data_IF_999750972100
#
_entry.id   IF_999750972100
#
_cell.length_a   1.000
_cell.length_b   1.000
_cell.length_c   1.000
_cell.angle_alpha   90.00
_cell.angle_beta   90.00
_cell.angle_gamma   90.00
#
_symmetry.space_group_name_H-M   'P 1'
#
loop_
_entity.id
_entity.type
_entity.pdbx_description
1 polymer ?
#
# COMPACT_ATOMS: atom_id res chain seq x y z
N UNK A 1 -29.56 -9.55 27.15
CA UNK A 1 -29.76 -10.86 26.00
C UNK A 1 -29.09 -9.54 24.96
N UNK A 2 -27.73 -10.52 24.27
CA UNK A 2 -27.13 -10.34 23.31
C UNK A 2 -28.13 -10.98 22.15
N UNK A 3 -28.65 -10.05 21.17
CA UNK A 3 -29.20 -10.37 19.88
C UNK A 3 -28.19 -10.84 19.00
N UNK A 4 -28.65 -12.04 18.93
CA UNK A 4 -27.89 -12.86 17.48
C UNK A 4 -27.36 -11.90 16.48
N UNK A 5 -26.18 -12.07 15.57
CA UNK A 5 -26.10 -11.37 14.48
C UNK A 5 -27.22 -11.74 13.20
N UNK A 6 -27.53 -10.68 12.96
CA UNK A 6 -28.40 -11.06 11.22
C UNK A 6 -28.09 -11.56 10.55
N UNK A 7 -28.67 -12.52 9.75
CA UNK A 7 -28.43 -13.40 8.99
C UNK A 7 -27.67 -12.98 7.60
N UNK A 8 -26.70 -13.58 7.01
CA UNK A 8 -26.13 -12.81 5.78
C UNK A 8 -26.92 -12.51 4.69
N UNK A 9 -28.05 -13.12 4.72
CA UNK A 9 -29.06 -12.85 3.61
C UNK A 9 -29.49 -11.55 3.58
N UNK A 10 -29.94 -11.01 5.43
CA UNK A 10 -30.43 -10.12 5.71
C UNK A 10 -29.67 -8.62 5.60
N UNK A 11 -28.13 -9.01 5.91
CA UNK A 11 -27.41 -8.30 5.46
C UNK A 11 -26.91 -7.48 4.37
N UNK A 12 -27.01 -8.45 3.29
CA UNK A 12 -26.62 -8.19 2.32
C UNK A 12 -28.03 -7.44 1.72
N UNK A 13 -29.65 -7.51 1.96
CA UNK A 13 -30.35 -7.12 1.47
C UNK A 13 -29.96 -5.77 1.83
N UNK A 14 -29.84 -5.14 3.26
CA UNK A 14 -29.71 -4.06 3.22
C UNK A 14 -28.53 -3.22 3.15
N UNK A 15 -26.99 -3.86 2.84
CA UNK A 15 -26.53 -3.73 1.49
C UNK A 15 -26.88 -3.03 0.71
N UNK A 16 -27.26 -3.79 -0.31
CA UNK A 16 -28.08 -3.74 -1.61
C UNK A 16 -28.82 -2.42 -1.32
N UNK A 17 -29.41 -1.52 -0.46
CA UNK A 17 -30.81 -1.02 -0.37
C UNK A 17 -29.62 0.87 0.33
N UNK A 18 -28.57 0.30 1.12
CA UNK A 18 -28.25 1.49 1.70
C UNK A 18 -26.71 2.03 1.12
N UNK A 19 -25.42 0.43 0.60
CA UNK A 19 -24.59 0.85 0.13
C UNK A 19 -24.36 1.25 -1.20
N UNK A 20 -23.49 1.94 -1.51
CA UNK A 20 -22.99 2.23 -2.98
C UNK A 20 -22.72 1.11 -3.90
N UNK A 21 -23.50 0.64 -4.88
CA UNK A 21 -23.32 -0.63 -5.51
C UNK A 21 -21.59 -0.57 -6.11
N UNK A 22 -20.87 0.86 -6.16
CA UNK A 22 -19.70 0.64 -6.47
C UNK A 22 -18.37 0.15 -5.43
N UNK A 23 -19.34 0.03 -4.41
CA UNK A 23 -18.28 -0.95 -3.10
C UNK A 23 -18.29 -2.16 -4.12
N UNK A 24 -17.31 -2.78 -4.03
CA UNK A 24 -17.54 -4.40 -4.37
C UNK A 24 -17.19 -5.04 -3.15
N UNK A 25 -17.41 -6.18 -2.87
CA UNK A 25 -17.20 -7.31 -2.07
C UNK A 25 -15.98 -7.72 -2.81
N UNK A 26 -15.20 -8.29 -1.84
CA UNK A 26 -14.26 -9.17 -2.07
C UNK A 26 -14.22 -10.76 -2.06
N UNK A 27 -13.43 -11.41 -2.70
CA UNK A 27 -13.54 -12.86 -2.32
C UNK A 27 -14.34 -13.92 -2.97
N UNK A 28 -15.03 -13.47 -3.75
CA UNK A 28 -15.89 -14.10 -4.86
C UNK A 28 -17.33 -14.25 -3.93
N UNK A 29 -17.16 -14.89 -2.88
CA UNK A 29 -18.73 -15.05 -1.75
C UNK A 29 -18.39 -14.16 -0.70
N UNK A 30 -19.54 -13.59 -0.12
CA UNK A 30 -19.54 -12.30 1.23
C UNK A 30 -19.28 -13.26 2.14
N UNK A 31 -18.16 -12.77 2.66
CA UNK A 31 -17.84 -12.94 4.53
C UNK A 31 -18.48 -12.33 5.22
N UNK A 32 -19.30 -12.45 6.24
CA UNK A 32 -19.59 -11.99 7.59
C UNK A 32 -18.53 -12.04 8.54
N UNK A 33 -17.70 -10.84 8.64
CA UNK A 33 -16.70 -10.90 9.48
C UNK A 33 -17.35 -10.23 10.65
N UNK A 34 -17.12 -10.85 12.24
CA UNK A 34 -17.99 -9.83 13.47
C UNK A 34 -16.52 -8.92 14.56
N UNK A 35 -15.25 -10.07 13.87
CA UNK A 35 -14.04 -10.00 14.85
C UNK A 35 -12.54 -10.14 14.31
N UNK A 36 -11.94 -9.24 14.64
CA UNK A 36 -10.38 -9.25 14.08
C UNK A 36 -9.65 -9.66 15.54
N UNK A 37 -8.46 -10.00 15.32
CA UNK A 37 -7.55 -10.06 16.42
C UNK A 37 -6.32 -10.50 15.81
N UNK A 38 -4.91 -9.81 15.92
CA UNK A 38 -3.54 -10.15 15.44
C UNK A 38 -3.97 -10.09 14.26
N UNK A 39 -3.24 -11.33 13.13
CA UNK A 39 -3.45 -11.63 11.99
C UNK A 39 -4.54 -12.39 11.52
N UNK A 40 -5.60 -12.44 12.09
CA UNK A 40 -6.86 -13.66 11.95
C UNK A 40 -7.91 -12.72 12.41
N UNK A 41 -8.89 -13.13 11.09
CA UNK A 41 -10.19 -12.68 10.92
C UNK A 41 -11.50 -14.02 11.62
N UNK A 42 -12.51 -13.44 11.89
CA UNK A 42 -13.15 -14.35 12.15
C UNK A 42 -15.10 -14.27 11.84
N UNK A 43 -15.37 -15.07 11.31
CA UNK A 43 -16.81 -14.64 10.97
C UNK A 43 -17.77 -15.01 12.16
N UNK A 44 -19.06 -15.08 11.34
CA UNK A 44 -20.33 -14.74 12.61
C UNK A 44 -20.51 -16.03 13.39
N UNK A 45 -19.91 -17.13 12.13
CA UNK A 45 -20.61 -18.22 12.74
C UNK A 45 -18.97 -18.79 13.40
N UNK A 46 -18.02 -18.22 13.72
CA UNK A 46 -16.89 -18.58 14.53
C UNK A 46 -15.79 -19.17 14.05
N UNK A 47 -15.80 -19.03 12.29
CA UNK A 47 -14.49 -19.41 11.57
C UNK A 47 -13.74 -18.75 11.99
N UNK A 48 -12.10 -19.23 11.77
CA UNK A 48 -11.10 -18.10 11.44
C UNK A 48 -10.69 -18.64 10.56
N UNK A 49 -9.97 -17.06 10.20
CA UNK A 49 -9.30 -16.44 8.79
C UNK A 49 -8.31 -16.50 8.61
N UNK A 50 -7.11 -16.21 8.24
CA UNK A 50 -5.79 -16.47 8.52
C UNK A 50 -5.60 -14.91 7.23
N UNK A 51 -5.32 -13.80 7.67
CA UNK A 51 -5.55 -12.74 6.41
C UNK A 51 -4.25 -12.58 6.29
N UNK A 52 -3.86 -12.74 4.78
CA UNK A 52 -2.35 -12.86 4.24
C UNK A 52 -3.05 -11.30 3.00
N UNK A 53 -3.99 -10.26 3.24
CA UNK A 53 -4.52 -9.62 2.67
C UNK A 53 -4.13 -7.73 2.78
N UNK A 54 -4.47 -7.73 4.15
CA UNK A 54 -4.90 -6.34 4.63
C UNK A 54 -3.48 -5.94 5.32
N UNK A 55 -2.90 -5.10 4.35
CA UNK A 55 -1.84 -4.44 5.06
C UNK A 55 -2.17 -2.98 5.93
N UNK A 56 -3.27 -3.06 5.98
CA UNK A 56 -4.11 -1.55 6.83
C UNK A 56 -4.08 -1.85 8.31
N UNK A 57 -4.36 -3.39 8.86
CA UNK A 57 -3.97 -3.82 10.13
C UNK A 57 -2.08 -4.50 10.78
N UNK A 58 -1.56 -3.61 10.39
CA UNK A 58 -0.17 -3.74 10.04
C UNK A 58 0.78 -4.43 11.45
N UNK A 59 -0.18 -3.80 12.64
CA UNK A 59 0.50 -4.49 13.91
C UNK A 59 -0.81 -5.32 14.41
N UNK A 60 -1.53 -6.08 13.65
CA UNK A 60 -2.81 -6.53 13.57
C UNK A 60 -3.70 -6.34 13.86
N UNK A 61 -4.61 -7.17 13.46
CA UNK A 61 -6.16 -6.28 14.15
C UNK A 61 -6.28 -6.63 15.58
N UNK A 62 -7.46 -5.21 15.74
CA UNK A 62 -7.31 -5.07 17.49
C UNK A 62 -6.39 -5.44 18.23
N UNK A 63 -5.13 -5.00 17.55
CA UNK A 63 -3.94 -5.15 18.77
C UNK A 63 -4.57 -4.29 20.34
N UNK A 64 -4.00 -4.90 21.52
CA UNK A 64 -4.78 -4.22 22.56
C UNK A 64 -3.98 -2.88 22.32
N UNK A 65 -2.50 -3.06 22.17
CA UNK A 65 -2.09 -1.46 22.75
C UNK A 65 -2.44 -0.38 21.93
N UNK A 66 -2.55 -1.00 20.41
CA UNK A 66 -2.94 0.48 19.56
C UNK A 66 -4.51 1.05 20.29
N UNK A 67 -5.98 -0.05 20.92
CA UNK A 67 -6.64 -0.02 20.53
C UNK A 67 -6.79 1.00 21.76
N UNK A 68 -5.86 0.63 23.40
CA UNK A 68 -5.93 1.16 24.30
C UNK A 68 -5.67 2.59 24.80
N UNK A 69 -4.52 2.86 23.60
CA UNK A 69 -3.73 4.14 23.59
C UNK A 69 -5.06 5.34 22.70
N UNK A 70 -5.55 4.50 21.92
CA UNK A 70 -7.14 5.44 21.09
C UNK A 70 -8.09 5.83 22.43
N UNK A 71 -8.78 4.65 23.14
CA UNK A 71 -9.80 4.78 23.89
C UNK A 71 -9.39 5.88 24.98
N UNK A 72 -8.06 5.44 25.22
CA UNK A 72 -7.40 6.33 26.62
C UNK A 72 -7.64 7.44 26.45
N UNK A 73 -7.14 7.90 25.19
CA UNK A 73 -6.91 9.65 24.40
C UNK A 73 -8.10 9.99 24.22
N UNK A 74 -9.29 9.16 23.44
CA UNK A 74 -10.89 9.76 23.03
C UNK A 74 -10.77 9.80 24.81
N UNK A 75 -10.97 9.76 25.67
CA UNK A 75 -11.63 9.85 27.03
C UNK A 75 -11.16 11.05 27.53
N UNK A 76 -9.64 11.61 27.23
CA UNK A 76 -9.24 12.45 27.98
C UNK A 76 -9.62 13.81 26.30
N UNK A 77 -8.71 13.78 25.60
CA UNK A 77 -9.35 15.20 24.54
C UNK A 77 -9.12 14.36 23.28
N UNK A 78 -9.97 14.95 22.49
CA UNK A 78 -9.89 14.53 20.86
C UNK A 78 -10.22 16.13 20.47
N UNK A 79 -9.89 16.89 19.80
CA UNK A 79 -9.63 18.00 18.77
C UNK A 79 -9.14 18.30 17.60
N UNK A 80 -8.95 19.43 16.99
CA UNK A 80 -8.45 19.65 15.50
C UNK A 80 -6.83 20.70 15.87
N UNK A 81 -5.92 20.80 14.87
CA UNK A 81 -4.72 21.22 14.99
C UNK A 81 -4.75 22.73 15.15
N UNK A 82 -5.88 23.07 15.07
CA UNK A 82 -5.56 24.90 15.72
C UNK A 82 -5.52 25.02 17.28
N UNK A 83 -5.23 24.15 18.11
CA UNK A 83 -4.78 24.20 19.38
C UNK A 83 -3.36 23.20 19.75
N UNK A 84 -2.67 23.89 20.32
CA UNK A 84 -1.15 23.14 20.77
C UNK A 84 -1.36 22.17 21.72
N UNK A 85 -1.15 20.97 21.46
CA UNK A 85 -1.22 19.88 22.55
C UNK A 85 0.21 19.03 21.64
N UNK A 86 0.54 18.24 23.07
CA UNK A 86 2.23 17.87 22.96
C UNK A 86 2.57 16.08 21.93
N UNK A 87 1.02 15.80 21.96
CA UNK A 87 0.96 14.71 21.29
C UNK A 87 1.56 14.70 19.46
N UNK A 88 1.03 15.88 18.81
CA UNK A 88 1.16 16.32 17.52
C UNK A 88 2.83 16.47 17.37
N UNK A 89 3.46 17.22 17.66
CA UNK A 89 5.15 17.68 18.00
C UNK A 89 5.54 16.39 18.18
N UNK A 90 5.50 15.35 19.10
CA UNK A 90 5.66 13.99 19.48
C UNK A 90 5.98 13.37 18.37
N UNK A 91 4.46 12.96 18.11
CA UNK A 91 4.76 11.93 17.03
C UNK A 91 4.71 12.25 15.41
N UNK A 92 5.13 13.73 15.09
CA UNK A 92 5.70 14.05 14.36
C UNK A 92 6.95 13.73 14.12
N UNK A 93 7.59 14.69 15.25
CA UNK A 93 9.23 14.06 15.92
C UNK A 93 9.62 12.63 15.60
N UNK A 94 8.94 11.67 16.15
CA UNK A 94 9.24 10.47 15.71
C UNK A 94 9.35 10.27 14.76
N UNK A 95 7.92 10.49 13.53
CA UNK A 95 7.96 10.22 12.27
C UNK A 95 9.47 10.43 11.66
N UNK A 96 9.61 12.10 11.99
CA UNK A 96 10.90 12.72 10.94
C UNK A 96 11.93 12.16 11.44
N UNK A 97 12.41 11.08 12.65
CA UNK A 97 13.31 10.63 13.21
C UNK A 97 13.58 9.06 12.56
N UNK A 98 12.45 8.80 11.60
CA UNK A 98 12.66 7.62 10.90
C UNK A 98 12.81 7.75 9.61
N UNK A 99 13.15 9.11 9.19
CA UNK A 99 12.93 9.18 7.69
C UNK A 99 14.85 10.00 7.89
N UNK A 100 15.54 9.58 6.38
CA UNK A 100 16.43 10.71 5.97
C UNK A 100 16.46 12.24 5.62
N UNK A 101 17.59 12.89 6.39
CA UNK A 101 17.50 14.10 6.19
C UNK A 101 17.31 14.83 4.72
N UNK A 102 16.72 15.83 4.65
CA UNK A 102 16.62 16.96 4.88
C UNK A 102 14.77 16.49 5.02
N UNK A 103 14.46 15.63 5.29
CA UNK A 103 13.04 15.00 5.31
C UNK A 103 12.17 15.91 6.66
N UNK A 104 12.16 16.77 7.15
CA UNK A 104 11.40 16.89 8.70
C UNK A 104 10.34 17.87 8.83
N UNK A 105 9.32 18.33 7.63
CA UNK A 105 8.39 18.92 8.18
C UNK A 105 7.41 17.90 7.68
N UNK A 106 6.24 17.62 8.58
CA UNK A 106 5.33 16.78 8.24
C UNK A 106 3.81 17.69 8.44
N UNK A 107 3.22 16.99 7.73
CA UNK A 107 1.63 17.44 7.60
C UNK A 107 1.13 15.83 7.83
N UNK A 108 -0.13 16.19 8.41
CA UNK A 108 -1.00 15.21 8.92
C UNK A 108 -2.24 15.27 8.41
N UNK A 109 -2.77 14.15 7.58
CA UNK A 109 -3.94 14.23 7.16
C UNK A 109 -4.71 12.69 7.07
N UNK A 110 -6.46 12.24 6.65
CA UNK A 110 -6.84 11.49 7.11
C UNK A 110 -7.22 9.59 6.37
N UNK A 111 -6.10 9.83 4.72
CA UNK A 111 -6.30 9.01 4.16
C UNK A 111 -5.05 9.16 3.26
N UNK A 112 -4.45 8.15 2.55
CA UNK A 112 -3.34 7.97 1.49
C UNK A 112 -4.09 9.08 0.19
N UNK A 113 -5.37 8.61 -0.20
CA UNK A 113 -6.06 9.82 -0.95
C UNK A 113 -5.59 11.57 -0.90
N UNK A 114 -6.05 11.58 0.55
CA UNK A 114 -5.92 13.24 1.41
C UNK A 114 -4.08 13.57 1.02
N UNK A 115 -3.27 12.99 1.45
CA UNK A 115 -2.17 12.79 1.29
C UNK A 115 -1.14 13.09 0.21
N UNK A 116 -1.70 12.13 -0.39
CA UNK A 116 -1.26 12.30 -2.06
C UNK A 116 -1.50 13.60 -2.92
N UNK A 117 -2.97 13.92 -2.82
CA UNK A 117 -3.57 15.39 -2.66
C UNK A 117 -2.61 16.59 -2.91
N UNK A 118 -2.38 16.28 -1.40
CA UNK A 118 -1.73 17.31 -0.63
C UNK A 118 -0.29 17.38 -1.75
N UNK A 119 0.31 16.51 -1.78
CA UNK A 119 2.31 16.10 -2.13
C UNK A 119 2.15 16.96 -3.57
N UNK A 120 1.21 16.31 -4.46
CA UNK A 120 0.82 16.83 -5.57
C UNK A 120 0.84 18.46 -5.40
N UNK A 121 0.00 18.74 -4.68
CA UNK A 121 -0.23 20.47 -4.78
C UNK A 121 0.84 21.14 -4.07
N UNK A 122 1.88 20.36 -3.32
CA UNK A 122 2.92 20.57 -2.71
C UNK A 122 3.97 21.43 -4.03
N UNK A 123 4.07 20.02 -4.86
CA UNK A 123 5.29 19.88 -5.83
C UNK A 123 4.20 21.12 -7.10
N UNK A 124 3.45 21.28 -7.43
CA UNK A 124 2.87 22.01 -8.24
C UNK A 124 3.49 24.09 -7.58
N UNK A 125 2.89 24.31 -6.21
CA UNK A 125 3.35 25.35 -5.74
C UNK A 125 4.74 25.56 -6.11
N UNK A 126 5.75 24.62 -5.65
CA UNK A 126 7.15 24.86 -5.39
C UNK A 126 7.77 24.93 -6.26
N UNK A 127 7.16 24.12 -7.36
CA UNK A 127 7.85 23.80 -8.94
C UNK A 127 7.29 25.04 -10.23
N UNK A 128 6.21 25.79 -9.61
CA UNK A 128 5.21 26.12 -10.79
C UNK A 128 4.94 26.03 -11.69
N UNK A 129 4.92 24.50 -11.96
CA UNK A 129 4.68 23.36 -12.87
C UNK A 129 3.34 22.54 -12.65
N UNK A 130 2.63 22.44 -13.90
CA UNK A 130 1.61 21.95 -13.38
C UNK A 130 1.75 20.16 -14.04
N UNK A 131 2.55 19.36 -15.01
CA UNK A 131 2.26 18.46 -15.27
C UNK A 131 2.98 17.00 -14.33
N UNK A 132 2.72 16.30 -14.51
CA UNK A 132 3.11 15.30 -13.57
C UNK A 132 3.20 13.52 -14.12
N UNK A 133 4.36 13.22 -14.07
CA UNK A 133 4.83 11.43 -14.20
C UNK A 133 4.15 10.86 -13.60
N UNK A 134 3.46 9.39 -13.61
CA UNK A 134 3.28 8.38 -12.84
C UNK A 134 3.47 7.31 -13.69
N UNK A 135 3.53 5.76 -13.07
CA UNK A 135 4.15 4.80 -13.64
C UNK A 135 2.51 3.96 -14.34
N UNK A 136 3.06 3.27 -14.85
CA UNK A 136 1.71 2.70 -15.44
C UNK A 136 1.35 1.04 -14.63
N UNK A 137 -0.06 0.91 -14.26
CA UNK A 137 -0.79 0.32 -12.89
C UNK A 137 -0.14 1.22 -11.94
N UNK A 138 -0.08 2.05 -11.55
CA UNK A 138 -0.40 2.72 -10.55
C UNK A 138 -1.34 3.42 -9.77
N UNK A 139 -1.61 3.20 -8.26
CA UNK A 139 -2.89 3.52 -7.66
C UNK A 139 -1.96 4.80 -6.40
N UNK A 140 -2.81 5.61 -6.57
CA UNK A 140 -2.26 6.60 -5.82
C UNK A 140 -3.34 7.41 -5.22
N UNK A 141 -4.59 7.23 -4.94
CA UNK A 141 -6.11 7.97 -4.53
C UNK A 141 -7.53 7.63 -5.29
N UNK A 142 -8.19 7.85 -4.99
CA UNK A 142 -9.82 8.27 -5.49
C UNK A 142 -10.26 9.86 -5.67
N UNK A 143 -9.36 10.73 -4.71
CA UNK A 143 -10.19 11.87 -5.10
C UNK A 143 -10.27 12.35 -6.80
N UNK A 144 -10.90 13.66 -6.75
CA UNK A 144 -10.85 14.13 -8.00
C UNK A 144 -9.61 13.98 -9.59
N UNK A 145 -8.75 15.07 -9.01
CA UNK A 145 -7.31 14.53 -9.08
C UNK A 145 -6.65 13.40 -9.16
N UNK A 146 -6.81 12.46 -8.44
CA UNK A 146 -5.56 11.32 -7.80
C UNK A 146 -6.37 10.34 -8.81
N UNK A 147 -7.56 10.36 -9.59
CA UNK A 147 -8.13 9.25 -9.97
C UNK A 147 -7.44 9.70 -11.70
N UNK A 148 -7.01 10.87 -11.92
CA UNK A 148 -6.48 11.29 -13.02
C UNK A 148 -4.73 10.35 -12.87
N UNK A 149 -4.15 10.51 -11.98
CA UNK A 149 -2.76 10.02 -11.69
C UNK A 149 -2.64 8.37 -11.38
N UNK A 150 -3.90 8.10 -11.31
CA UNK A 150 -4.09 6.48 -11.15
C UNK A 150 -4.21 5.38 -11.90
N UNK A 151 -3.29 4.94 -13.06
CA UNK A 151 -3.31 4.50 -14.45
C UNK A 151 -4.43 3.15 -13.95
N UNK A 152 -4.13 2.84 -12.91
CA UNK A 152 -5.13 1.64 -12.64
C UNK A 152 -6.38 1.62 -12.23
N UNK A 153 -6.43 3.08 -12.71
CA UNK A 153 -8.02 3.25 -12.08
C UNK A 153 -8.44 3.40 -13.43
N UNK A 154 -8.24 4.92 -14.18
CA UNK A 154 -8.42 5.32 -15.68
C UNK A 154 -8.24 4.20 -16.71
N UNK A 155 -7.38 3.87 -16.68
CA UNK A 155 -7.76 2.08 -17.82
C UNK A 155 -7.96 1.38 -17.43
N UNK A 156 -8.90 1.13 -16.26
CA UNK A 156 -9.13 0.19 -15.27
C UNK A 156 -11.05 -0.11 -15.83
N UNK A 157 -11.99 -1.13 -15.54
CA UNK A 157 -13.46 -1.39 -15.26
C UNK A 157 -14.09 0.34 -15.12
N UNK A 158 -14.46 1.01 -16.21
CA UNK A 158 -15.10 2.44 -15.63
C UNK A 158 -14.83 3.45 -15.77
N UNK A 159 -13.44 3.72 -16.09
CA UNK A 159 -11.89 4.52 -16.45
C UNK A 159 -12.14 5.03 -17.63
N UNK A 160 -11.50 6.69 -17.81
CA UNK A 160 -11.37 7.04 -19.35
C UNK A 160 -10.68 6.53 -20.29
N UNK A 161 -10.14 5.67 -19.85
CA UNK A 161 -8.90 5.25 -20.85
C UNK A 161 -7.51 5.53 -20.92
N UNK A 162 -8.08 6.99 -21.08
CA UNK A 162 -6.88 7.74 -21.76
C UNK A 162 -6.17 8.53 -20.49
N UNK A 163 -4.71 8.91 -20.24
CA UNK A 163 -4.58 9.95 -19.28
C UNK A 163 -4.99 11.42 -19.64
N UNK A 164 -4.78 12.38 -19.11
CA UNK A 164 -5.33 13.78 -18.87
C UNK A 164 -3.81 14.13 -19.68
N UNK A 165 -4.54 15.28 -19.99
CA UNK A 165 -2.94 16.37 -21.11
C UNK A 165 -1.83 16.20 -20.08
N UNK A 166 -2.52 16.48 -18.84
CA UNK A 166 -1.09 16.91 -17.98
C UNK A 166 -0.30 15.72 -17.07
N UNK A 167 -1.23 14.37 -17.55
CA UNK A 167 -0.47 12.92 -16.90
C UNK A 167 0.78 12.70 -17.88
N UNK A 168 1.70 12.04 -17.86
CA UNK A 168 2.66 11.58 -18.32
C UNK A 168 2.51 10.17 -17.89
N UNK A 169 2.20 9.07 -18.17
CA UNK A 169 2.68 7.76 -17.84
C UNK A 169 3.90 6.79 -18.21
N UNK A 170 4.76 6.55 -17.31
CA UNK A 170 5.95 5.31 -17.98
C UNK A 170 5.48 4.26 -17.62
N UNK A 171 5.67 3.13 -18.74
CA UNK A 171 5.87 1.87 -18.30
C UNK A 171 5.97 0.84 -16.98
N UNK A 172 5.40 0.07 -16.71
CA UNK A 172 5.62 -0.84 -15.74
C UNK A 172 7.06 -1.74 -16.01
N UNK A 173 8.05 -1.02 -14.74
CA UNK A 173 9.17 -1.32 -14.42
C UNK A 173 9.59 -3.05 -14.29
N UNK A 174 9.32 -4.11 -14.79
CA UNK A 174 8.97 -5.17 -14.63
C UNK A 174 9.82 -6.01 -15.33
N UNK A 175 10.50 -6.60 -14.62
CA UNK A 175 11.89 -7.33 -15.02
C UNK A 175 11.33 -8.73 -15.91
N UNK A 176 10.50 -9.43 -15.16
CA UNK A 176 9.54 -10.27 -15.73
C UNK A 176 9.08 -10.53 -16.98
N UNK A 177 8.26 -9.52 -16.83
CA UNK A 177 7.18 -9.44 -18.07
C UNK A 177 8.07 -8.50 -19.40
N UNK A 178 8.42 -7.48 -18.61
CA UNK A 178 9.71 -6.44 -19.84
C UNK A 178 11.29 -6.90 -19.38
N UNK A 179 11.62 -8.12 -19.53
CA UNK A 179 13.13 -8.50 -19.16
C UNK A 179 13.86 -7.70 -20.46
N UNK A 180 14.67 -7.18 -20.04
CA UNK A 180 15.53 -6.69 -21.24
C UNK A 180 15.38 -5.22 -21.89
N UNK A 181 14.40 -4.51 -21.15
CA UNK A 181 14.07 -2.76 -21.50
C UNK A 181 14.92 -2.46 -20.77
N UNK A 182 15.57 -1.01 -21.20
CA UNK A 182 15.77 -0.04 -20.47
C UNK A 182 14.71 0.64 -19.75
N UNK A 183 14.13 0.69 -18.72
CA UNK A 183 13.05 0.78 -17.57
C UNK A 183 13.54 2.21 -17.47
N UNK A 184 14.54 2.54 -16.83
CA UNK A 184 15.30 3.95 -16.57
C UNK A 184 15.39 5.02 -17.77
N UNK A 185 15.81 4.59 -19.12
CA UNK A 185 15.94 5.21 -20.34
C UNK A 185 14.52 5.23 -21.22
N UNK A 186 13.59 4.85 -20.59
CA UNK A 186 12.47 4.69 -21.51
C UNK A 186 11.28 6.43 -20.62
N UNK A 187 11.83 6.27 -18.78
CA UNK A 187 11.23 7.12 -18.21
C UNK A 187 11.66 8.55 -18.23
N UNK A 188 12.55 8.25 -18.33
CA UNK A 188 14.17 9.68 -18.52
C UNK A 188 13.73 10.17 -20.32
N UNK A 189 13.06 9.47 -21.27
CA UNK A 189 12.41 9.99 -22.40
C UNK A 189 11.34 10.67 -22.71
N UNK A 190 10.13 10.10 -21.67
CA UNK A 190 8.90 10.34 -21.29
C UNK A 190 9.32 11.36 -20.67
N UNK A 191 9.86 11.94 -19.30
CA UNK A 191 10.42 13.14 -18.67
C UNK A 191 10.85 14.32 -19.88
N UNK A 192 11.49 13.80 -20.61
CA UNK A 192 12.38 14.63 -21.41
C UNK A 192 11.29 15.38 -22.69
N UNK A 193 10.23 14.56 -23.25
CA UNK A 193 9.00 14.59 -24.24
C UNK A 193 7.91 15.62 -23.19
N UNK A 194 7.81 15.69 -21.90
CA UNK A 194 6.86 16.33 -21.05
C UNK A 194 6.99 17.97 -20.63
N UNK A 195 8.39 18.32 -20.64
CA UNK A 195 8.42 19.75 -20.91
C UNK A 195 8.08 20.15 -19.39
N UNK A 196 8.04 21.46 -18.85
CA UNK A 196 8.37 21.44 -17.45
C UNK A 196 7.15 20.91 -16.76
N UNK A 197 7.74 20.15 -15.88
CA UNK A 197 6.38 18.83 -15.02
C UNK A 197 6.90 19.29 -13.25
N UNK A 198 6.09 19.13 -12.52
CA UNK A 198 5.59 19.58 -11.21
C UNK A 198 6.62 18.17 -10.68
N UNK A 199 6.00 16.82 -10.81
CA UNK A 199 7.01 16.16 -10.57
C UNK A 199 6.74 14.61 -10.94
N UNK A 200 7.25 13.32 -10.29
CA UNK A 200 7.15 11.92 -10.11
C UNK A 200 6.58 11.79 -9.61
N UNK A 201 5.15 10.78 -9.20
CA UNK A 201 4.73 10.52 -8.22
C UNK A 201 4.72 8.38 -8.69
N UNK A 202 5.21 8.47 -7.52
CA UNK A 202 5.84 6.24 -7.67
C UNK A 202 5.97 5.68 -6.33
N UNK A 203 4.90 4.67 -6.27
CA UNK A 203 4.92 3.42 -4.97
C UNK A 203 6.65 2.85 -5.10
N UNK A 204 7.02 3.14 -4.76
CA UNK A 204 8.63 2.30 -4.44
C UNK A 204 9.35 1.12 -4.06
N UNK A 205 7.31 0.39 -4.41
CA UNK A 205 7.07 -1.19 -4.98
C UNK A 205 5.80 -1.00 -5.14
N UNK A 206 5.47 -1.52 -6.71
CA UNK A 206 4.25 -0.79 -7.11
C UNK A 206 3.21 -2.19 -6.91
N UNK A 207 1.91 -1.51 -5.97
CA UNK A 207 1.62 -2.45 -5.81
C UNK A 207 0.31 -3.02 -6.15
N UNK A 208 -0.44 -2.22 -6.81
CA UNK A 208 -1.94 -2.58 -7.92
C UNK A 208 -1.34 -3.27 -8.82
N UNK A 209 0.00 -2.59 -9.70
CA UNK A 209 0.55 -3.06 -10.88
C UNK A 209 0.94 -4.91 -11.01
N UNK A 210 0.84 -5.74 -9.39
CA UNK A 210 1.45 -6.86 -9.56
C UNK A 210 2.12 -7.29 -8.43
N UNK A 211 2.44 -6.15 -7.43
CA UNK A 211 3.34 -6.66 -6.32
C UNK A 211 5.34 -6.18 -7.10
N UNK A 212 5.19 -5.09 -7.84
CA UNK A 212 6.54 -5.11 -8.67
C UNK A 212 7.60 -5.10 -7.56
N UNK A 213 9.18 -5.36 -7.84
CA UNK A 213 9.98 -4.72 -7.32
C UNK A 213 10.38 -3.92 -8.43
N UNK A 214 11.04 -2.13 -7.99
CA UNK A 214 11.73 -1.23 -8.71
C UNK A 214 13.21 -2.06 -9.13
N UNK A 215 13.58 -2.57 -10.53
CA UNK A 215 14.99 -2.87 -10.41
C UNK A 215 15.75 -1.65 -10.23
N UNK A 216 16.97 -2.68 -9.69
CA UNK A 216 18.25 -1.98 -9.26
C UNK A 216 18.86 -0.62 -10.14
N UNK A 217 19.01 0.37 -9.68
CA UNK A 217 19.59 1.43 -10.22
C UNK A 217 18.11 2.46 -10.76
N UNK A 218 16.92 1.70 -11.29
CA UNK A 218 15.74 2.44 -11.70
C UNK A 218 15.34 3.65 -10.69
N UNK A 219 15.06 3.67 -9.62
CA UNK A 219 14.44 4.64 -9.17
C UNK A 219 15.53 5.62 -8.95
N UNK A 220 16.78 5.29 -9.13
CA UNK A 220 17.99 6.74 -8.99
C UNK A 220 18.28 7.57 -10.03
N UNK A 221 18.03 6.71 -11.34
CA UNK A 221 17.92 7.15 -12.26
C UNK A 221 17.02 8.13 -12.74
N UNK A 222 15.62 7.41 -11.97
CA UNK A 222 14.39 8.25 -12.46
C UNK A 222 14.42 9.92 -12.02
N UNK A 223 14.93 9.90 -10.45
CA UNK A 223 14.97 11.15 -9.65
C UNK A 223 16.28 11.91 -10.27
N UNK A 224 16.72 11.29 -10.71
CA UNK A 224 18.08 11.90 -11.72
C UNK A 224 17.44 12.93 -12.85
N UNK A 225 16.81 12.14 -13.61
CA UNK A 225 15.89 13.10 -14.71
C UNK A 225 14.95 13.71 -14.56
N UNK A 226 14.03 13.36 -13.18
CA UNK A 226 12.81 14.42 -12.87
C UNK A 226 13.43 15.64 -12.55
N UNK A 227 14.44 15.36 -11.26
CA UNK A 227 14.98 16.73 -10.87
C UNK A 227 15.95 17.58 -12.10
N UNK A 228 16.43 16.61 -13.08
CA UNK A 228 17.48 17.77 -14.49
C UNK A 228 15.84 18.64 -15.12
N UNK A 229 14.81 17.77 -14.64
CA UNK A 229 13.44 18.79 -15.44
C UNK A 229 12.98 19.50 -14.91
N UNK A 230 13.29 19.95 -13.67
CA UNK A 230 12.95 20.79 -12.23
C UNK A 230 12.21 20.19 -11.17
N UNK A 231 11.53 19.05 -11.66
CA UNK A 231 10.11 18.30 -10.80
C UNK A 231 11.01 17.74 -9.79
N UNK A 232 9.55 17.29 -8.53
CA UNK A 232 10.18 16.79 -7.36
C UNK A 232 9.81 15.40 -7.38
N UNK A 233 10.71 14.50 -6.53
CA UNK A 233 10.49 13.20 -6.65
C UNK A 233 9.62 13.03 -5.29
N UNK A 234 8.43 12.27 -5.60
CA UNK A 234 7.42 11.88 -4.70
C UNK A 234 7.64 10.34 -4.48
N UNK A 235 7.41 9.84 -3.50
CA UNK A 235 7.62 8.52 -2.74
C UNK A 235 6.50 8.17 -1.85
N UNK A 236 5.40 7.63 -2.69
CA UNK A 236 4.44 6.74 -2.14
C UNK A 236 4.13 5.86 -1.12
N UNK A 237 4.91 5.71 -0.18
CA UNK A 237 4.73 4.74 0.55
C UNK A 237 3.52 4.00 1.92
N UNK A 238 3.03 4.39 1.07
CA UNK A 238 1.28 4.33 1.52
C UNK A 238 1.36 2.27 1.74
N UNK A 239 1.58 2.03 0.56
CA UNK A 239 1.51 0.27 0.93
C UNK A 239 2.92 -0.17 1.78
N UNK A 240 3.99 0.47 1.39
CA UNK A 240 5.07 -0.42 1.65
C UNK A 240 6.24 0.15 2.64
N UNK A 241 5.48 1.34 2.99
CA UNK A 241 6.70 2.18 4.31
C UNK A 241 6.02 0.98 5.78
N UNK A 242 6.43 1.91 6.60
CA UNK A 242 6.10 1.48 8.38
C UNK A 242 7.60 -0.29 8.07
N UNK A 243 8.03 -0.20 7.75
CA UNK A 243 9.14 -1.95 7.74
C UNK A 243 8.63 -2.70 6.66
N UNK A 244 7.46 -2.62 6.31
CA UNK A 244 6.67 -4.16 5.68
C UNK A 244 7.89 -4.47 4.66
N UNK A 245 9.07 -3.93 4.19
CA UNK A 245 9.86 -4.71 3.29
C UNK A 245 10.93 -5.38 4.02
N UNK A 246 10.72 -4.98 5.66
CA UNK A 246 11.91 -5.68 6.58
C UNK A 246 13.26 -4.97 6.84
N UNK A 247 13.89 -4.79 5.77
CA UNK A 247 15.05 -4.20 5.51
C UNK A 247 15.07 -3.10 5.76
N UNK A 248 14.30 -2.11 5.94
CA UNK A 248 14.20 -0.55 5.86
C UNK A 248 12.73 -0.09 6.57
N UNK A 249 12.84 1.14 7.64
CA UNK A 249 11.69 1.60 7.37
C UNK A 249 10.74 1.74 6.07
N UNK A 250 11.45 2.47 5.15
CA UNK A 250 11.21 3.39 4.15
C UNK A 250 11.65 2.53 2.64
N UNK A 251 10.52 2.04 1.66
CA UNK A 251 11.39 1.41 0.93
C UNK A 251 11.87 1.84 -0.49
N UNK A 252 11.18 3.20 -0.50
CA UNK A 252 12.71 3.86 -1.27
C UNK A 252 14.42 4.03 -0.88
N UNK A 253 14.19 3.40 0.94
CA UNK A 253 15.92 3.57 1.36
C UNK A 253 16.61 2.29 0.77
N UNK A 254 15.56 0.96 -0.24
CA UNK A 254 16.79 0.16 -0.32
C UNK A 254 17.27 0.30 -1.62
N UNK A 255 16.99 1.52 -2.47
CA UNK A 255 17.05 1.85 -3.47
C UNK A 255 18.41 3.40 -3.25
N UNK A 256 19.15 3.32 -1.87
CA UNK A 256 19.60 4.54 -1.71
C UNK A 256 19.13 6.21 -2.27
N UNK A 257 17.93 6.44 -2.08
CA UNK A 257 17.61 7.44 -2.97
C UNK A 257 16.96 7.86 -1.78
N UNK A 258 17.21 9.73 -2.15
CA UNK A 258 16.19 10.49 -0.71
C UNK A 258 15.03 11.11 -1.81
N UNK A 259 13.93 10.77 -1.42
CA UNK A 259 12.94 11.99 -2.23
C UNK A 259 12.83 13.18 -1.83
N UNK A 260 11.94 13.76 -2.21
CA UNK A 260 11.48 15.45 -2.00
C UNK A 260 10.20 15.79 -1.24
N UNK A 261 9.33 14.63 -1.63
CA UNK A 261 8.11 14.23 -0.66
C UNK A 261 8.17 12.92 -0.24
N UNK A 262 7.38 12.27 1.18
CA UNK A 262 7.12 10.90 1.14
C UNK A 262 5.82 10.48 1.87
N UNK A 263 5.06 10.26 1.06
CA UNK A 263 3.43 9.82 1.19
C UNK A 263 3.34 8.90 2.27
N UNK A 264 2.36 8.74 3.59
CA UNK A 264 2.80 7.69 4.35
C UNK A 264 1.20 7.58 4.39
N UNK A 265 0.44 6.42 4.87
CA UNK A 265 -0.62 5.93 5.14
C UNK A 265 -1.06 4.86 5.75
N UNK A 266 -2.13 3.94 5.15
CA UNK A 266 -2.38 2.71 5.48
C UNK A 266 -2.31 2.42 6.97
N UNK A 267 -0.41 1.41 7.31
CA UNK A 267 -0.04 0.92 8.18
C UNK A 267 -0.01 2.09 9.36
N UNK A 268 0.01 3.03 9.18
CA UNK A 268 0.11 4.22 10.16
C UNK A 268 -0.85 4.43 11.55
N UNK A 269 -2.30 4.04 10.85
CA UNK A 269 -3.37 3.90 11.87
C UNK A 269 -3.95 2.20 12.00
N UNK A 270 -2.73 1.65 11.92
CA UNK A 270 -3.71 0.28 11.85
C UNK A 270 -4.96 0.00 11.68
N UNK A 271 -5.41 0.58 10.86
CA UNK A 271 -7.05 0.69 10.71
C UNK A 271 -8.00 2.07 11.20
N UNK A 272 -7.19 2.71 11.68
CA UNK A 272 -7.68 4.07 12.21
C UNK A 272 -7.42 4.85 11.06
N UNK A 273 -8.35 5.74 10.57
CA UNK A 273 -7.95 6.57 9.56
C UNK A 273 -7.18 7.87 9.65
N UNK A 274 -5.73 7.83 9.17
CA UNK A 274 -4.82 8.74 9.34
C UNK A 274 -3.79 8.50 8.26
N UNK A 275 -3.04 9.22 7.68
CA UNK A 275 -1.80 9.33 6.89
C UNK A 275 -1.20 10.77 6.84
N UNK A 276 -0.07 10.88 6.06
CA UNK A 276 0.48 11.89 6.55
C UNK A 276 1.55 12.34 5.06
N UNK A 277 2.31 13.57 4.60
CA UNK A 277 3.01 14.09 3.97
C UNK A 277 4.41 14.54 4.46
N UNK A 278 5.66 13.83 4.54
CA UNK A 278 6.60 14.39 4.76
C UNK A 278 8.05 15.14 3.49
N UNK A 279 8.36 16.66 3.73
CA UNK A 279 9.07 16.98 2.61
C UNK A 279 10.09 17.94 3.84
N UNK A 280 10.93 18.51 2.64
CA UNK A 280 12.01 19.55 3.27
C UNK A 280 11.48 20.70 3.38
N UNK A 281 12.31 21.60 4.45
CA UNK A 281 11.95 22.34 5.49
C UNK A 281 11.79 24.11 3.93
N UNK A 282 12.84 23.85 2.75
CA UNK A 282 12.63 24.95 2.14
C UNK A 282 11.30 24.33 0.53
N UNK A 283 10.97 23.37 0.55
CA UNK A 283 9.58 23.00 0.13
C UNK A 283 8.43 23.39 0.87
N UNK A 284 8.74 23.17 2.12
CA UNK A 284 7.26 23.42 3.20
C UNK A 284 6.99 24.66 3.03
N UNK A 285 8.10 25.78 3.24
CA UNK A 285 8.23 27.03 3.13
C UNK A 285 7.49 27.38 1.65
N UNK A 286 7.79 27.00 0.84
CA UNK A 286 7.03 27.82 -0.40
C UNK A 286 5.83 27.12 -0.30
N UNK A 287 5.00 26.66 0.52
CA UNK A 287 3.11 26.43 0.94
C UNK A 287 3.33 27.14 1.86
N UNK A 288 3.25 28.17 2.29
CA UNK A 288 3.07 28.63 3.61
C UNK A 288 2.16 29.49 3.08
N UNK A 289 2.11 30.53 1.78
CA UNK A 289 1.23 31.16 1.08
C UNK A 289 -0.30 31.09 1.39
N UNK A 290 -0.18 29.50 1.10
CA UNK A 290 -1.90 29.20 1.30
C UNK A 290 -2.02 28.52 2.44
N UNK A 291 -2.88 28.97 3.16
CA UNK A 291 -4.01 28.25 4.57
C UNK A 291 -3.89 26.84 3.99
N UNK A 292 -3.22 26.23 5.31
CA UNK A 292 -3.88 24.19 4.73
C UNK A 292 -4.66 24.26 6.41
N UNK A 293 -5.58 23.49 6.42
CA UNK A 293 -6.19 22.90 7.53
C UNK A 293 -7.37 21.63 7.05
N UNK A 294 -7.20 20.81 7.90
CA UNK A 294 -7.82 19.62 7.88
C UNK A 294 -8.57 19.26 9.00
N UNK A 295 -9.82 19.06 8.99
CA UNK A 295 -10.50 18.98 10.26
C UNK A 295 -10.26 18.32 11.57
N UNK A 296 -9.62 17.27 10.60
CA UNK A 296 -9.43 15.72 11.50
C UNK A 296 -8.05 15.20 11.58
N UNK A 297 -7.18 15.92 10.41
CA UNK A 297 -5.47 15.39 10.24
C UNK A 297 -5.11 15.84 11.86
N UNK A 298 -4.48 14.87 12.70
CA UNK A 298 -3.50 15.19 13.40
C UNK A 298 -4.36 15.55 14.34
N UNK A 299 -5.43 15.06 14.54
CA UNK A 299 -5.61 15.02 16.50
C UNK A 299 -5.49 14.20 17.50
N UNK A 300 -5.43 14.12 18.65
CA UNK A 300 -4.80 13.75 19.61
C UNK A 300 -4.95 12.43 19.50
N UNK A 301 -6.47 11.68 19.37
CA UNK A 301 -6.05 10.47 19.08
C UNK A 301 -5.79 9.85 18.24
N UNK A 302 -6.09 10.02 16.83
CA UNK A 302 -4.99 9.73 15.94
C UNK A 302 -3.32 9.87 16.20
N UNK A 303 -2.87 10.66 16.85
CA UNK A 303 -1.53 10.60 16.95
C UNK A 303 -1.09 9.63 18.33
N UNK A 304 -1.99 9.86 19.14
CA UNK A 304 -1.95 8.35 20.69
C UNK A 304 -1.53 7.02 19.60
N UNK A 305 -2.66 6.78 18.32
CA UNK A 305 -2.87 5.26 17.85
C UNK A 305 -1.22 5.27 16.86
N UNK A 306 -1.07 6.24 16.53
CA UNK A 306 0.30 6.39 15.57
C UNK A 306 1.43 6.04 16.70
N UNK A 307 1.47 6.84 17.37
CA UNK A 307 2.87 6.39 18.33
C UNK A 307 2.35 5.03 19.10
N UNK A 308 1.18 4.72 19.50
CA UNK A 308 1.19 3.11 19.95
C UNK A 308 1.63 2.22 18.57
N UNK A 309 1.17 2.37 17.31
CA UNK A 309 1.66 1.49 16.36
C UNK A 309 3.38 1.68 16.11
N UNK A 310 4.20 3.03 16.03
CA UNK A 310 5.74 2.49 16.00
C UNK A 310 6.24 2.08 16.99
N UNK A 311 5.43 2.15 18.64
CA UNK A 311 6.45 1.49 19.79
C UNK A 311 5.68 -0.22 19.53
N UNK A 312 5.06 -0.90 19.01
CA UNK A 312 4.72 -1.65 18.60
C UNK A 312 5.39 -2.43 17.78
N UNK A 313 6.32 -2.27 16.61
CA UNK A 313 6.76 -2.33 14.87
C UNK A 313 8.38 -2.08 15.68
N UNK A 314 8.62 -0.82 16.98
CA UNK A 314 9.94 -0.67 17.91
C UNK A 314 10.25 -2.31 18.50
N UNK A 315 9.35 -2.40 19.23
CA UNK A 315 9.44 -2.92 20.63
C UNK A 315 9.07 -4.92 20.11
N UNK A 316 8.61 -4.85 19.21
CA UNK A 316 8.43 -6.63 19.23
C UNK A 316 8.99 -7.06 17.91
N UNK A 317 10.04 -5.88 17.39
CA UNK A 317 10.80 -5.77 16.17
C UNK A 317 10.38 -6.51 14.51
N UNK A 318 9.09 -6.14 14.65
CA UNK A 318 8.32 -6.28 13.09
C UNK A 318 9.38 -6.08 11.52
N UNK A 319 10.02 -5.36 12.13
CA UNK A 319 10.71 -4.99 10.62
C UNK A 319 11.97 -6.74 10.25
N UNK A 320 12.76 -6.79 11.42
CA UNK A 320 13.52 -7.83 11.38
C UNK A 320 12.06 -9.03 11.29
N UNK A 321 11.00 -9.46 11.70
CA UNK A 321 10.30 -10.68 11.91
C UNK A 321 9.81 -10.49 9.82
N UNK A 322 9.69 -9.46 9.70
CA UNK A 322 9.10 -9.23 8.19
C UNK A 322 10.13 -10.05 7.25
N UNK A 323 11.40 -9.50 7.21
CA UNK A 323 12.84 -10.12 6.60
C UNK A 323 12.76 -11.73 6.84
N UNK A 324 12.46 -12.23 8.34
CA UNK A 324 12.78 -13.65 8.34
C UNK A 324 11.38 -14.46 7.72
N UNK A 325 10.14 -13.47 7.91
CA UNK A 325 8.91 -14.44 7.39
C UNK A 325 8.80 -14.59 5.85
N UNK A 326 9.36 -13.41 5.01
CA UNK A 326 9.49 -12.77 3.80
C UNK A 326 10.70 -13.97 3.14
N UNK A 327 11.44 -13.61 3.72
CA UNK A 327 12.86 -15.51 3.42
C UNK A 327 12.06 -16.69 3.11
N UNK A 328 11.27 -16.68 4.82
CA UNK A 328 10.51 -18.17 4.59
C UNK A 328 9.89 -18.24 3.75
N UNK A 329 8.59 -17.31 3.89
CA UNK A 329 7.39 -17.53 2.41
C UNK A 329 8.25 -17.27 1.29
N UNK A 330 8.96 -16.85 0.75
CA UNK A 330 9.77 -16.52 -0.52
C UNK A 330 10.58 -18.04 -1.04
N UNK A 331 10.58 -18.35 -0.16
CA UNK A 331 11.60 -19.78 -0.14
C UNK A 331 10.66 -21.12 -0.70
N UNK A 332 9.67 -20.94 0.28
CA UNK A 332 8.74 -21.85 0.08
C UNK A 332 7.78 -21.62 -1.27
N UNK A 333 7.33 -20.53 -1.72
CA UNK A 333 6.83 -20.10 -3.02
C UNK A 333 7.61 -20.57 -4.23
N UNK A 334 8.71 -20.72 -4.43
CA UNK A 334 10.08 -20.82 -5.14
C UNK A 334 9.79 -22.81 -5.28
N UNK A 335 9.90 -22.90 -3.96
CA UNK A 335 9.87 -24.69 -4.04
C UNK A 335 8.28 -25.01 -4.62
N UNK A 336 7.24 -24.62 -4.87
CA UNK A 336 5.97 -24.36 -5.26
C UNK A 336 6.65 -23.74 -6.70
N UNK A 337 6.84 -22.92 -7.06
CA UNK A 337 7.11 -22.69 -8.21
C UNK A 337 8.19 -23.61 -9.20
N UNK A 338 9.05 -24.65 -8.41
CA UNK A 338 10.09 -25.79 -9.00
C UNK A 338 8.67 -27.09 -9.26
N UNK A 339 7.49 -26.82 -8.72
CA UNK A 339 6.81 -28.28 -8.44
C UNK A 339 5.15 -27.61 -9.39
N UNK A 340 4.85 -26.91 -9.16
CA UNK A 340 3.72 -26.28 -10.43
C UNK A 340 4.12 -25.25 -11.19
N UNK A 341 3.92 -25.82 -12.61
CA UNK A 341 4.74 -24.64 -13.74
C UNK A 341 3.52 -23.59 -13.82
N UNK A 342 2.46 -23.38 -13.31
CA UNK A 342 1.68 -22.31 -13.50
C UNK A 342 2.35 -20.74 -12.87
N UNK A 343 3.06 -21.36 -11.56
CA UNK A 343 3.75 -20.09 -11.39
C UNK A 343 4.75 -19.72 -11.81
N UNK A 344 4.48 -18.49 -12.44
CA UNK A 344 5.28 -17.93 -13.78
C UNK A 344 6.94 -17.08 -12.85
N UNK A 345 6.41 -16.29 -11.79
CA UNK A 345 7.31 -15.35 -11.57
C UNK A 345 7.12 -15.39 -9.81
N UNK A 346 8.03 -14.97 -8.84
CA UNK A 346 8.28 -15.16 -7.26
C UNK A 346 8.40 -13.79 -7.26
N UNK A 347 8.02 -12.88 -6.01
CA UNK A 347 8.73 -11.51 -5.85
C UNK A 347 8.29 -10.66 -4.96
N UNK A 348 9.02 -9.48 -4.54
CA UNK A 348 8.79 -8.93 -3.53
C UNK A 348 9.83 -8.81 -2.26
N UNK A 349 9.58 -7.72 -1.00
CA UNK A 349 10.56 -8.36 -0.21
C UNK A 349 9.74 -8.13 1.06
N UNK A 350 10.68 -8.50 2.26
CA UNK A 350 10.03 -8.46 3.43
C UNK A 350 8.44 -9.51 3.17
N UNK A 351 7.13 -8.64 4.06
CA UNK A 351 5.97 -9.27 3.92
C UNK A 351 4.89 -7.93 2.84
N UNK A 352 5.63 -7.95 1.55
CA UNK A 352 5.10 -7.64 0.30
C UNK A 352 5.45 -8.74 -0.31
N UNK A 353 4.51 -9.30 -0.42
CA UNK A 353 4.93 -11.11 -1.84
C UNK A 353 3.44 -10.83 -2.63
N UNK A 354 4.07 -11.42 -3.52
CA UNK A 354 3.51 -11.39 -5.07
C UNK A 354 3.92 -12.81 -5.68
N UNK A 355 2.96 -13.53 -6.31
CA UNK A 355 3.56 -14.89 -7.32
C UNK A 355 2.48 -14.54 -8.00
N UNK A 356 3.09 -14.61 -9.52
CA UNK A 356 2.12 -14.48 -10.91
C UNK A 356 1.88 -15.92 -11.54
N UNK A 357 1.06 -15.79 -12.04
CA UNK A 357 0.21 -17.05 -12.29
C UNK A 357 0.07 -17.39 -14.54
N UNK A 358 0.71 -18.08 -15.05
CA UNK A 358 1.07 -18.32 -16.21
C UNK A 358 0.47 -19.28 -16.78
N UNK A 359 -0.39 -19.90 -18.04
CA UNK A 359 -0.45 -20.71 -18.71
C UNK A 359 0.49 -21.23 -19.45
N UNK A 360 1.66 -20.30 -19.70
CA UNK A 360 2.45 -21.32 -20.42
C UNK A 360 3.94 -20.14 -20.21
N UNK A 361 5.04 -20.68 -20.13
CA UNK A 361 5.97 -19.96 -19.45
C UNK A 361 6.69 -19.41 -20.92
N UNK A 362 6.77 -19.67 -21.83
CA UNK A 362 7.40 -18.67 -22.55
C UNK A 362 6.61 -17.40 -23.48
N UNK A 363 5.53 -17.76 -23.43
CA UNK A 363 4.06 -16.87 -23.94
C UNK A 363 3.95 -16.10 -22.90
N UNK A 364 4.17 -16.23 -21.73
CA UNK A 364 3.76 -15.63 -20.32
C UNK A 364 1.92 -15.14 -20.39
N UNK A 365 0.97 -16.18 -20.83
CA UNK A 365 -0.12 -16.05 -20.52
C UNK A 365 -0.75 -16.09 -19.76
N UNK A 366 -1.32 -14.94 -19.59
CA UNK A 366 -1.59 -14.97 -18.13
C UNK A 366 -3.08 -15.80 -17.83
N UNK A 367 -2.79 -16.49 -16.07
CA UNK A 367 -4.05 -17.60 -16.21
C UNK A 367 -4.66 -16.84 -14.95
N UNK A 368 -5.54 -15.85 -15.06
CA UNK A 368 -6.84 -15.23 -14.55
C UNK A 368 -7.52 -16.09 -13.84
N UNK A 369 -8.48 -16.55 -14.32
CA UNK A 369 -9.47 -17.57 -14.13
C UNK A 369 -8.93 -18.54 -12.90
N UNK A 370 -7.57 -19.10 -13.28
CA UNK A 370 -6.88 -19.99 -12.46
C UNK A 370 -6.42 -19.40 -10.71
N UNK A 371 -6.67 -18.39 -11.11
CA UNK A 371 -5.56 -17.38 -9.98
C UNK A 371 -7.05 -16.71 -9.00
N UNK A 372 -8.51 -16.84 -9.67
CA UNK A 372 -9.33 -16.53 -9.05
C UNK A 372 -9.81 -17.88 -8.65
N UNK A 373 -9.82 -18.99 -8.87
CA UNK A 373 -10.02 -19.99 -8.20
C UNK A 373 -9.38 -20.56 -7.45
N UNK A 374 -8.17 -20.19 -7.07
CA UNK A 374 -6.80 -20.26 -6.00
C UNK A 374 -7.66 -19.44 -4.90
N UNK A 375 -8.00 -18.42 -5.49
CA UNK A 375 -8.18 -17.42 -4.14
C UNK A 375 -9.62 -17.77 -3.24
N UNK A 376 -10.58 -18.21 -4.30
CA UNK A 376 -11.12 -19.03 -3.93
C UNK A 376 -11.28 -20.48 -3.05
N UNK A 377 -10.55 -21.21 -3.09
CA UNK A 377 -10.09 -22.14 -2.66
C UNK A 377 -9.18 -22.14 -0.94
N UNK A 378 -8.68 -21.32 -1.35
CA UNK A 378 -7.90 -20.72 -0.25
C UNK A 378 -8.39 -20.13 0.97
N UNK A 379 -10.05 -19.34 0.71
CA UNK A 379 -10.66 -18.67 1.57
C UNK A 379 -11.18 -19.90 1.88
N UNK A 380 -11.99 -21.12 1.64
CA UNK A 380 -12.38 -21.80 1.93
C UNK A 380 -11.99 -23.16 2.80
N UNK A 381 -9.98 -22.90 2.60
CA UNK A 381 -9.40 -23.25 3.96
C UNK A 381 -9.07 -22.59 4.67
N UNK A 382 -9.46 -21.41 5.25
CA UNK A 382 -9.18 -20.43 6.24
C UNK A 382 -8.41 -19.70 5.65
N UNK A 383 -7.79 -18.83 4.42
CA UNK A 383 -6.28 -18.29 4.30
C UNK A 383 -6.94 -17.22 2.97
N UNK A 384 -7.12 -15.87 3.88
CA UNK A 384 -7.29 -15.15 2.95
C UNK A 384 -6.37 -14.40 1.60
N UNK A 385 -6.47 -14.93 0.37
CA UNK A 385 -6.02 -14.16 -0.43
C UNK A 385 -6.06 -13.22 -1.53
N UNK A 386 -6.05 -12.69 -2.37
CA UNK A 386 -6.55 -11.71 -3.25
C UNK A 386 -5.72 -11.23 -4.39
N UNK A 387 -6.26 -10.89 -6.07
CA UNK A 387 -5.33 -11.06 -7.10
C UNK A 387 -5.12 -9.05 -7.19
N UNK A 388 -3.99 -9.11 -7.78
CA UNK A 388 -3.45 -7.77 -8.52
C UNK A 388 -3.08 -7.77 -9.65
N UNK A 389 -2.34 -6.94 -10.19
CA UNK A 389 -1.87 -6.52 -11.50
C UNK A 389 -2.90 -6.12 -12.73
N UNK A 390 -2.47 -5.54 -13.92
CA UNK A 390 -3.30 -5.49 -14.88
C UNK A 390 -3.82 -6.34 -15.41
N UNK A 391 -3.36 -8.14 -15.12
CA UNK A 391 -3.75 -8.67 -15.87
C UNK A 391 -4.74 -9.90 -14.86
N UNK A 392 -5.03 -9.58 -13.98
CA UNK A 392 -5.56 -10.22 -12.55
C UNK A 392 -5.27 -11.32 -12.44
N UNK A 393 -3.89 -11.95 -12.31
CA UNK A 393 -2.70 -13.24 -12.40
C UNK A 393 -1.64 -13.10 -11.56
N UNK A 394 -1.74 -11.97 -10.52
CA UNK A 394 -0.76 -12.08 -9.64
C UNK A 394 -1.72 -12.43 -8.20
N UNK A 395 -1.49 -13.15 -7.18
CA UNK A 395 -1.98 -13.53 -6.28
C UNK A 395 -1.05 -12.51 -5.12
N UNK A 396 -1.57 -11.44 -4.65
CA UNK A 396 -0.98 -10.81 -3.41
C UNK A 396 -0.76 -11.30 -2.16
N UNK A 397 0.30 -10.74 -1.27
CA UNK A 397 0.94 -11.85 0.24
C UNK A 397 0.94 -10.22 0.81
N UNK A 398 0.38 -9.76 1.62
CA UNK A 398 0.32 -8.72 2.28
C UNK A 398 -0.26 -8.63 3.53
N UNK A 399 0.43 -9.69 4.87
CA UNK A 399 -0.42 -9.99 5.64
C UNK A 399 -0.40 -8.58 7.08
N UNK A 400 -1.11 -8.89 8.29
CA UNK A 400 -0.32 -7.92 9.31
C UNK A 400 1.18 -8.39 10.03
N UNK A 401 1.78 -7.80 9.88
CA UNK A 401 3.49 -7.96 10.41
C UNK A 401 3.92 -8.83 11.82
N UNK A 402 2.44 -8.92 12.31
CA UNK A 402 2.41 -10.01 13.42
C UNK A 402 2.19 -11.79 12.77
N UNK A 403 2.61 -11.85 12.04
CA UNK A 403 2.60 -13.14 11.83
C UNK A 403 3.20 -14.30 12.23
N UNK A 404 3.07 -15.55 12.44
CA UNK A 404 3.86 -16.40 12.84
C UNK A 404 4.70 -17.57 11.67
N UNK A 405 5.36 -18.27 11.79
CA UNK A 405 6.11 -19.61 10.84
C UNK A 405 5.25 -20.59 10.89
N UNK A 406 4.29 -20.64 11.46
CA UNK A 406 3.59 -21.68 11.38
C UNK A 406 2.45 -21.22 10.69
N UNK A 407 2.04 -19.99 10.47
CA UNK A 407 1.02 -18.99 9.96
C UNK A 407 1.68 -18.93 8.37
N UNK A 408 2.70 -19.12 7.86
CA UNK A 408 3.54 -19.10 6.88
C UNK A 408 3.60 -20.89 6.58
N UNK A 409 3.88 -21.45 7.00
CA UNK A 409 3.72 -23.01 6.45
C UNK A 409 2.26 -23.12 6.12
N UNK A 410 1.61 -23.14 6.76
CA UNK A 410 0.13 -23.46 6.93
C UNK A 410 -0.54 -23.03 5.53
N UNK A 411 -0.28 -21.69 5.29
CA UNK A 411 -0.32 -20.90 3.98
C UNK A 411 0.04 -21.57 2.63
N UNK A 412 1.29 -21.90 2.69
CA UNK A 412 1.80 -22.66 1.85
C UNK A 412 1.50 -24.00 1.42
N UNK A 413 1.23 -24.62 2.90
CA UNK A 413 0.69 -26.37 3.12
C UNK A 413 -0.73 -26.28 1.91
N UNK A 414 -1.20 -25.25 2.37
CA UNK A 414 -2.78 -25.50 1.79
C UNK A 414 -2.81 -24.79 0.21
N UNK A 415 -2.11 -23.86 -0.52
CA UNK A 415 -1.21 -23.37 -1.22
C UNK A 415 -0.56 -24.66 -2.19
N UNK A 416 -0.08 -25.61 -2.08
CA UNK A 416 0.37 -26.74 -2.75
C UNK A 416 -0.71 -27.58 -2.79
N UNK A 417 -1.80 -27.64 -1.99
CA UNK A 417 -2.59 -28.92 -1.78
C UNK A 417 -4.24 -28.26 -3.46
N UNK A 418 -4.02 -26.96 -3.12
CA UNK A 418 -4.65 -25.80 -4.23
C UNK A 418 -4.31 -25.98 -5.47
N UNK A 419 -2.92 -26.07 -5.59
CA UNK A 419 -2.11 -25.87 -6.95
C UNK A 419 -1.98 -27.21 -7.27
N UNK A 420 -1.68 -28.49 -6.75
CA UNK A 420 -2.08 -29.86 -7.16
C UNK A 420 -3.54 -29.74 -7.46
N UNK A 421 -4.78 -29.66 -7.57
CA UNK A 421 -6.05 -29.65 -8.06
C UNK A 421 -5.93 -28.31 -9.47
N UNK A 422 -5.21 -27.68 -9.64
CA UNK A 422 -5.18 -26.91 -11.01
C UNK A 422 -4.87 -27.26 -12.08
#
# INVERSE_FOLDING_TARGET
MTELPPQLDDLLEQRDAHVGKALSLGHGLPLHITRGHMQYLYSASGEQYLDLVNNVCHVGHSNPRVVEAGARQMALLNTNTRYVYEGLTEYLGRLAATLPEPLSVGFLVNSGSEANELAVRIARTHTGAHDMVVVEGAYHGHTGMLIGLSPYKFRGPGGAGEPEPWVHVAPIPDAYRRSGSDHAAELGDIVAGAGPIAGFLVESMLSCAGQVPLPGGYLTAAFEHVRAAGGLCIADEVQVGFGRVGSHMWAFEEHGVVPDIVVMGKPMGNGHPMAAVFTTPEIAASFEGMEFFSTFGGNPVSCAIGTAVLDVIEEEGLMQRATELGERFTAGLRELQGRHPIIGDVRGRGLFLGFELVRDQDTLEPAAEEAERIVGEMRDRGVLLSTDGPLHNVIKIKPPMVLTEDDVDTALAHLDEVLSGI
#
